data_IF_833553427988
#
_entry.id   IF_833553427988
#
_cell.length_a   1.000
_cell.length_b   1.000
_cell.length_c   1.000
_cell.angle_alpha   90.00
_cell.angle_beta   90.00
_cell.angle_gamma   90.00
#
_symmetry.space_group_name_H-M   'P 1'
#
loop_
_entity.id
_entity.type
_entity.pdbx_description
1 polymer ?
#
# COMPACT_ATOMS: atom_id res chain seq x y z
N UNK A 1 18.28 13.13 44.36
CA UNK A 1 19.14 12.59 43.70
C UNK A 1 18.89 12.08 42.31
N UNK A 2 18.38 12.13 41.48
CA UNK A 2 17.04 11.55 39.86
C UNK A 2 17.97 11.13 39.61
N UNK A 3 18.06 9.94 39.18
CA UNK A 3 19.05 9.22 37.88
C UNK A 3 18.30 9.52 36.97
N UNK A 4 18.70 10.60 35.87
CA UNK A 4 18.77 10.84 34.34
C UNK A 4 18.10 9.44 33.33
N UNK A 5 16.62 9.61 33.18
CA UNK A 5 16.26 8.12 32.31
C UNK A 5 17.10 8.19 30.91
N UNK A 6 17.57 6.82 30.96
CA UNK A 6 18.87 5.97 30.43
C UNK A 6 17.78 5.25 29.54
N UNK A 7 18.09 6.08 28.26
CA UNK A 7 17.53 5.45 26.86
C UNK A 7 19.00 4.60 26.21
N UNK A 8 18.67 3.45 25.46
CA UNK A 8 19.69 2.26 25.27
C UNK A 8 18.89 1.86 23.96
N UNK A 9 20.22 1.88 22.85
CA UNK A 9 20.27 1.36 21.45
C UNK A 9 20.58 -0.08 21.41
N UNK A 10 19.40 -1.09 21.15
CA UNK A 10 19.71 -2.48 21.23
C UNK A 10 19.79 -3.18 19.71
N UNK A 11 21.26 -3.48 19.00
CA UNK A 11 21.35 -3.99 17.95
C UNK A 11 20.68 -5.61 17.85
N UNK A 12 20.59 -6.52 18.70
CA UNK A 12 19.98 -7.60 19.02
C UNK A 12 18.81 -7.97 19.83
N UNK A 13 18.22 -9.14 19.98
CA UNK A 13 17.06 -9.16 20.74
C UNK A 13 18.08 -9.67 22.21
N UNK A 14 19.15 -10.33 22.15
CA UNK A 14 19.76 -10.82 23.19
C UNK A 14 20.45 -9.76 24.09
N UNK A 15 20.76 -8.58 23.59
CA UNK A 15 21.48 -7.13 24.28
C UNK A 15 20.45 -6.49 24.67
N UNK A 16 18.84 -6.42 23.79
CA UNK A 16 17.57 -6.21 24.35
C UNK A 16 17.35 -6.46 25.53
N UNK A 17 17.50 -7.68 26.23
CA UNK A 17 17.14 -8.61 27.03
C UNK A 17 17.84 -8.46 28.01
N UNK A 18 19.29 -8.58 27.99
CA UNK A 18 20.39 -7.71 28.73
C UNK A 18 19.68 -5.98 29.48
N UNK A 19 19.64 -5.47 28.57
CA UNK A 19 19.12 -3.49 28.79
C UNK A 19 18.04 -3.44 29.65
N UNK A 20 16.89 -4.24 28.99
CA UNK A 20 15.43 -4.16 29.94
C UNK A 20 16.10 -4.76 31.45
N UNK A 21 16.90 -5.90 31.85
CA UNK A 21 17.32 -6.63 33.00
C UNK A 21 18.37 -5.30 34.08
N UNK A 22 18.69 -4.95 33.30
CA UNK A 22 19.45 -3.77 33.73
C UNK A 22 18.79 -2.20 34.17
N UNK A 23 18.02 -1.94 34.25
CA UNK A 23 16.79 -1.05 34.41
C UNK A 23 16.82 -0.18 33.39
N UNK A 24 16.99 -0.04 32.01
CA UNK A 24 16.64 1.05 31.46
C UNK A 24 15.32 1.79 30.69
N UNK A 25 14.84 2.88 31.29
CA UNK A 25 13.34 3.19 30.73
C UNK A 25 13.39 2.65 29.47
N UNK A 26 14.11 2.56 28.53
CA UNK A 26 13.20 1.97 27.30
C UNK A 26 14.30 1.61 26.23
N UNK A 27 14.01 0.53 25.79
CA UNK A 27 14.82 0.25 24.48
C UNK A 27 14.32 0.22 23.34
N UNK A 28 15.43 0.95 22.60
CA UNK A 28 14.42 1.61 21.08
C UNK A 28 15.37 0.48 20.28
N UNK A 29 14.74 0.04 19.41
CA UNK A 29 15.20 -0.59 17.99
C UNK A 29 15.08 -0.09 16.48
N UNK A 30 16.12 0.97 16.13
CA UNK A 30 15.38 1.62 14.86
C UNK A 30 15.77 0.94 13.52
N UNK A 31 16.46 0.23 13.93
CA UNK A 31 16.15 -0.50 12.26
C UNK A 31 14.79 -1.73 12.25
N UNK A 32 14.07 -1.75 13.14
CA UNK A 32 12.88 -2.71 13.24
C UNK A 32 11.81 -2.07 13.14
N UNK A 33 11.80 -0.85 13.65
CA UNK A 33 10.73 0.47 13.47
C UNK A 33 10.86 0.84 12.14
N UNK A 34 11.95 1.30 11.55
CA UNK A 34 12.26 1.86 10.70
C UNK A 34 11.52 0.61 9.46
N UNK A 35 12.38 -0.72 9.64
CA UNK A 35 11.97 -1.51 9.22
C UNK A 35 10.14 -2.11 9.16
N UNK A 36 9.21 -1.51 9.93
CA UNK A 36 8.07 -1.88 9.56
C UNK A 36 7.40 -0.45 9.35
N UNK A 37 7.93 0.60 9.25
CA UNK A 37 7.58 2.20 8.40
C UNK A 37 7.83 1.57 7.16
N UNK A 38 8.94 1.13 6.75
CA UNK A 38 9.22 1.35 5.08
C UNK A 38 8.51 -0.05 4.82
N UNK A 39 8.17 -0.97 5.17
CA UNK A 39 7.08 -2.01 4.83
C UNK A 39 5.77 -1.56 4.99
N UNK A 40 5.25 -1.25 5.83
CA UNK A 40 3.85 -0.46 5.39
C UNK A 40 3.75 0.64 4.26
N UNK A 41 4.73 1.14 4.07
CA UNK A 41 5.38 2.22 2.69
C UNK A 41 5.29 1.64 1.97
N UNK A 42 5.81 0.48 1.08
CA UNK A 42 5.62 -0.48 0.01
C UNK A 42 5.04 -1.23 0.20
N UNK A 43 4.11 -1.62 1.11
CA UNK A 43 2.81 -2.01 1.11
C UNK A 43 1.78 -1.82 0.51
N UNK A 44 1.80 -0.19 0.99
CA UNK A 44 0.39 0.61 0.50
C UNK A 44 0.73 1.64 -0.72
N UNK A 45 2.27 1.64 -1.60
CA UNK A 45 2.42 2.17 -2.64
C UNK A 45 2.62 0.74 -3.79
N UNK A 46 2.55 -0.12 -3.80
CA UNK A 46 2.70 -1.13 -4.47
C UNK A 46 1.67 -2.62 -4.37
N UNK A 47 0.52 -2.28 -3.66
CA UNK A 47 0.08 -3.61 -3.52
C UNK A 47 -0.77 -4.30 -4.60
N UNK A 48 -0.95 -3.53 -5.57
CA UNK A 48 -2.08 -4.10 -6.73
C UNK A 48 -1.12 -4.50 -7.76
N UNK A 49 -0.58 -4.67 -8.20
CA UNK A 49 0.07 -4.59 -9.85
C UNK A 49 -0.03 -6.13 -10.27
N UNK A 50 -0.75 -7.20 -9.67
CA UNK A 50 -1.46 -8.46 -10.42
C UNK A 50 -1.25 -9.13 -8.91
N UNK A 51 -2.97 -9.55 -8.90
CA UNK A 51 -3.24 -10.59 -7.88
C UNK A 51 -4.28 -11.78 -8.35
N UNK A 52 -3.35 -12.89 -8.61
CA UNK A 52 -4.42 -14.13 -8.71
C UNK A 52 -5.65 -14.67 -7.99
N UNK A 53 -6.51 -14.69 -7.67
CA UNK A 53 -7.89 -15.03 -6.91
C UNK A 53 -7.71 -16.56 -6.81
N UNK A 54 -7.89 -17.26 -7.82
CA UNK A 54 -8.04 -18.43 -7.97
C UNK A 54 -7.81 -18.66 -9.89
N UNK A 55 -7.45 -20.05 -10.22
CA UNK A 55 -7.18 -20.05 -11.75
C UNK A 55 -8.12 -19.44 -12.91
N UNK A 56 -8.92 -19.06 -12.51
CA UNK A 56 -10.42 -18.50 -13.00
C UNK A 56 -9.88 -16.83 -13.20
N UNK A 57 -9.82 -16.16 -12.21
CA UNK A 57 -9.57 -15.45 -11.82
C UNK A 57 -8.55 -13.85 -10.90
N UNK A 58 -8.36 -13.01 -12.06
CA UNK A 58 -7.22 -12.74 -11.42
C UNK A 58 -7.25 -10.77 -11.52
N UNK A 59 -6.85 -9.89 -10.64
CA UNK A 59 -6.84 -8.89 -10.55
C UNK A 59 -5.94 -7.98 -10.84
N UNK A 60 -6.03 -6.63 -11.87
CA UNK A 60 -4.87 -6.27 -12.48
C UNK A 60 -5.06 -4.55 -12.13
N UNK A 61 -3.97 -4.06 -12.12
CA UNK A 61 -3.86 -2.63 -12.17
C UNK A 61 -3.28 -2.16 -13.41
N UNK A 62 -3.68 -1.08 -14.22
CA UNK A 62 -3.69 -0.46 -15.54
C UNK A 62 -3.79 0.34 -15.52
N UNK A 63 -2.31 1.38 -15.54
CA UNK A 63 -2.29 2.67 -15.86
C UNK A 63 -3.32 3.17 -17.19
N UNK A 64 -3.78 4.23 -17.21
CA UNK A 64 -4.84 4.91 -18.40
C UNK A 64 -4.33 5.10 -19.16
N UNK A 65 -3.88 4.70 -20.50
CA UNK A 65 -3.41 5.02 -21.71
C UNK A 65 -4.29 5.95 -22.54
N UNK A 66 -3.63 6.86 -23.62
CA UNK A 66 -3.88 7.92 -24.43
C UNK A 66 -5.50 7.37 -25.01
N UNK A 67 -6.03 6.26 -25.15
CA UNK A 67 -6.64 5.82 -25.88
C UNK A 67 -8.26 5.94 -25.21
N UNK A 68 -7.62 5.75 -24.04
CA UNK A 68 -8.79 5.10 -23.04
C UNK A 68 -9.06 6.80 -22.52
N UNK A 69 -8.22 7.41 -22.61
CA UNK A 69 -8.37 8.92 -21.62
C UNK A 69 -9.66 10.07 -22.34
N UNK A 70 -10.67 10.36 -21.47
CA UNK A 70 -11.60 11.25 -21.61
C UNK A 70 -12.80 10.07 -22.03
N UNK A 71 -12.89 9.06 -21.76
CA UNK A 71 -13.62 8.57 -22.24
C UNK A 71 -14.50 7.80 -20.69
N UNK A 72 -15.76 7.63 -20.71
CA UNK A 72 -16.86 7.14 -19.08
C UNK A 72 -16.70 5.88 -19.42
N UNK A 73 -16.86 4.99 -18.16
CA UNK A 73 -17.03 3.61 -17.99
C UNK A 73 -17.73 3.19 -18.87
N UNK A 74 -18.91 3.44 -19.33
CA UNK A 74 -20.21 3.70 -19.98
C UNK A 74 -19.68 3.41 -21.79
N UNK A 75 -19.03 4.53 -21.95
CA UNK A 75 -18.46 4.24 -23.43
C UNK A 75 -17.65 3.23 -23.75
N UNK A 76 -16.82 3.11 -22.57
CA UNK A 76 -15.39 1.92 -23.03
C UNK A 76 -16.68 0.62 -22.68
N UNK A 77 -17.31 0.51 -22.32
CA UNK A 77 -18.40 -0.62 -21.99
C UNK A 77 -17.47 -2.06 -21.81
N UNK A 78 -16.43 -2.27 -20.75
CA UNK A 78 -15.31 -2.71 -20.51
C UNK A 78 -16.06 -4.26 -20.44
N UNK A 79 -17.28 -4.52 -19.47
CA UNK A 79 -17.79 -5.88 -18.74
C UNK A 79 -18.16 -6.36 -20.31
N UNK A 80 -19.16 -5.47 -21.21
CA UNK A 80 -19.54 -6.09 -22.01
C UNK A 80 -18.39 -6.98 -23.35
N UNK A 81 -17.54 -6.13 -23.58
CA UNK A 81 -16.39 -6.07 -24.37
C UNK A 81 -15.52 -6.93 -24.23
N UNK A 82 -15.09 -7.69 -23.03
CA UNK A 82 -13.75 -7.70 -22.69
C UNK A 82 -14.13 -8.97 -21.09
N UNK A 83 -14.92 -8.30 -20.99
CA UNK A 83 -15.81 -9.60 -19.46
C UNK A 83 -14.73 -9.36 -18.18
N UNK A 84 -14.54 -7.97 -18.48
CA UNK A 84 -13.35 -7.60 -17.17
C UNK A 84 -14.63 -6.39 -16.09
N UNK A 85 -14.34 -6.12 -15.15
CA UNK A 85 -14.64 -5.60 -13.96
C UNK A 85 -14.53 -4.78 -13.26
N UNK A 86 -14.13 -3.58 -13.61
CA UNK A 86 -14.01 -1.97 -12.71
C UNK A 86 -13.74 -1.96 -11.23
N UNK A 87 -12.72 -2.46 -10.33
CA UNK A 87 -13.61 -2.39 -9.16
C UNK A 87 -12.96 -1.51 -8.22
N UNK A 88 -12.26 -0.35 -9.28
CA UNK A 88 -11.74 0.92 -8.55
C UNK A 88 -11.10 1.75 -9.37
N UNK A 89 -10.95 3.17 -9.39
CA UNK A 89 -10.16 4.16 -10.03
C UNK A 89 -9.31 5.15 -8.87
N UNK A 90 -7.75 4.88 -9.19
CA UNK A 90 -6.70 6.07 -8.61
C UNK A 90 -6.80 6.85 -9.47
N UNK A 91 -6.44 7.79 -8.70
CA UNK A 91 -6.26 9.38 -9.19
C UNK A 91 -5.52 9.92 -8.14
N UNK A 92 -4.13 9.38 -8.72
CA UNK A 92 -2.62 9.82 -8.05
C UNK A 92 -3.17 9.19 -6.49
N UNK A 93 -3.56 10.51 -4.98
CA UNK A 93 -3.82 9.81 -3.95
C UNK A 93 -5.02 9.52 -3.92
N UNK A 94 -5.76 9.80 -4.64
CA UNK A 94 -7.50 9.35 -4.20
C UNK A 94 -7.71 8.20 -4.91
N UNK A 95 -8.77 7.38 -4.50
CA UNK A 95 -9.33 6.16 -4.56
C UNK A 95 -10.58 6.19 -4.64
N UNK A 96 -11.42 5.91 -5.88
CA UNK A 96 -12.69 5.64 -6.15
C UNK A 96 -12.92 4.64 -6.19
N UNK A 97 -13.58 3.94 -5.10
CA UNK A 97 -13.99 2.64 -5.14
C UNK A 97 -15.29 2.06 -5.56
N UNK A 98 -15.35 1.14 -6.48
CA UNK A 98 -16.81 0.99 -7.23
C UNK A 98 -17.12 2.27 -8.26
N UNK A 99 -16.72 2.38 -9.20
CA UNK A 99 -16.76 3.81 -9.70
C UNK A 99 -18.57 3.68 -10.44
N UNK A 100 -18.86 4.39 -10.72
CA UNK A 100 -20.24 5.15 -11.58
C UNK A 100 -20.05 4.52 -12.71
N UNK A 101 -20.76 4.43 -13.82
CA UNK A 101 -20.69 4.35 -15.07
C UNK A 101 -20.50 5.61 -16.27
N UNK A 102 -20.93 6.52 -15.12
CA UNK A 102 -20.54 7.52 -15.51
C UNK A 102 -19.37 8.52 -15.56
N UNK A 103 -18.86 7.65 -15.14
CA UNK A 103 -17.10 8.16 -14.25
C UNK A 103 -16.12 8.39 -15.56
N UNK A 104 -15.07 9.18 -15.48
CA UNK A 104 -14.78 9.39 -16.71
C UNK A 104 -13.33 9.12 -16.57
N UNK A 105 -12.47 8.32 -17.55
CA UNK A 105 -10.93 8.40 -17.40
C UNK A 105 -9.90 9.29 -17.14
N UNK A 106 -9.36 9.36 -16.39
CA UNK A 106 -8.12 10.54 -17.00
C UNK A 106 -6.84 9.69 -17.66
N UNK A 107 -5.72 10.35 -17.88
CA UNK A 107 -4.86 9.97 -18.55
C UNK A 107 -3.90 9.91 -16.96
N UNK A 108 -3.01 8.93 -16.76
CA UNK A 108 -2.00 8.45 -15.61
C UNK A 108 -2.92 7.71 -14.32
N UNK A 109 -4.65 7.73 -14.77
CA UNK A 109 -5.14 7.00 -13.75
C UNK A 109 -4.68 6.20 -13.30
N UNK A 110 -4.84 4.97 -12.43
CA UNK A 110 -4.62 3.12 -12.55
C UNK A 110 -5.85 2.75 -11.85
#
# INVERSE_FOLDING_TARGET
>A
MGIPRVWAKAHNDYHAKVLNKIGVDRVIHPERDMAKRIAHHIVSEKMIDYIELSEDYSMVEIVASDKIHNKSLLDLNIRAKYGCNIVGIQRGKEIIVSPPAEEVIIKGTS
#
